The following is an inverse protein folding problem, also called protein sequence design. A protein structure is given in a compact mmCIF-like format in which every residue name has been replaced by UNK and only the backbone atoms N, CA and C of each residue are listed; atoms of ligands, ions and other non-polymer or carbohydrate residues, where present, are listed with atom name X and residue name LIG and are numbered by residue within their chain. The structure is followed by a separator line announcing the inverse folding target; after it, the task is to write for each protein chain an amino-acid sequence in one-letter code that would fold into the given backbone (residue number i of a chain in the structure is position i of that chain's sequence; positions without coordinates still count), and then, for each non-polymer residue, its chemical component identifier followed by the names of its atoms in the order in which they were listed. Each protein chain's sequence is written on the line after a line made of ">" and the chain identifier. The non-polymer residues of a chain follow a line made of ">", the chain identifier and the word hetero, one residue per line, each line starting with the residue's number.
data_IF_076993766526
#
_entry.id   IF_076993766526
#
_cell.length_a   1.000
_cell.length_b   1.000
_cell.length_c   1.000
_cell.angle_alpha   90.00
_cell.angle_beta   90.00
_cell.angle_gamma   90.00
#
_symmetry.space_group_name_H-M   'P 1'
#
loop_
_entity.id
_entity.type
_entity.pdbx_description
1 polymer ?
#
# COMPACT_ATOMS: atom_id res chain seq x y z
N UNK A 1 10.85 -19.50 25.41
CA UNK A 1 11.44 -19.88 24.47
C UNK A 1 11.09 -19.52 23.06
N UNK A 2 9.83 -19.12 22.69
CA UNK A 2 9.76 -19.16 21.37
C UNK A 2 9.76 -16.80 20.70
N UNK A 3 9.79 -16.43 22.43
CA UNK A 3 9.64 -15.40 22.51
C UNK A 3 11.64 -14.54 22.32
N UNK A 4 12.03 -15.47 23.45
CA UNK A 4 13.21 -15.47 23.53
C UNK A 4 14.23 -15.38 22.22
N UNK A 5 14.13 -16.58 21.29
CA UNK A 5 14.61 -16.69 20.11
C UNK A 5 14.29 -15.58 18.99
N UNK A 6 12.86 -15.17 19.16
CA UNK A 6 12.62 -13.56 18.27
C UNK A 6 13.30 -12.39 18.63
N UNK A 7 13.41 -12.39 19.91
CA UNK A 7 13.74 -11.11 20.76
C UNK A 7 15.56 -11.48 20.28
N UNK A 8 16.35 -12.29 20.27
CA UNK A 8 17.55 -12.65 19.82
C UNK A 8 17.93 -12.28 18.27
N UNK A 9 16.95 -12.68 17.57
CA UNK A 9 16.95 -12.40 15.56
C UNK A 9 16.59 -10.72 15.59
N UNK A 10 15.40 -10.41 16.43
CA UNK A 10 15.34 -8.35 16.42
C UNK A 10 16.73 -7.94 17.08
N UNK A 11 17.71 -8.37 18.14
CA UNK A 11 18.58 -8.11 18.21
C UNK A 11 20.16 -8.12 16.94
N UNK A 12 19.98 -8.85 16.98
CA UNK A 12 21.28 -9.47 15.35
C UNK A 12 20.29 -8.38 14.56
N UNK A 13 19.25 -8.62 14.21
CA UNK A 13 19.13 -7.14 12.95
C UNK A 13 19.49 -5.72 13.31
N UNK A 14 19.13 -5.17 14.59
CA UNK A 14 19.37 -4.29 14.26
C UNK A 14 20.86 -3.86 14.85
N UNK A 15 22.00 -5.34 15.45
CA UNK A 15 23.59 -4.97 15.06
C UNK A 15 23.61 -5.18 13.90
N UNK A 16 23.11 -5.72 13.05
CA UNK A 16 23.75 -5.71 11.87
C UNK A 16 23.25 -4.55 10.84
N UNK A 17 22.05 -3.59 11.15
CA UNK A 17 22.25 -2.04 10.97
C UNK A 17 23.08 -1.30 10.81
N UNK A 18 23.04 -1.14 12.79
CA UNK A 18 23.71 -0.02 12.80
C UNK A 18 25.77 -0.84 12.32
N UNK A 19 26.04 -1.97 12.39
CA UNK A 19 27.01 -2.41 11.26
C UNK A 19 27.18 -1.73 10.15
N UNK A 20 26.31 -2.10 9.68
CA UNK A 20 26.08 -1.66 7.94
C UNK A 20 26.12 -0.24 7.81
N UNK A 21 25.50 0.83 8.44
CA UNK A 21 25.41 2.24 8.90
C UNK A 21 26.88 2.87 9.06
N UNK A 22 27.61 2.37 9.86
CA UNK A 22 28.96 2.29 10.41
C UNK A 22 29.49 2.06 9.30
N UNK A 23 29.86 0.94 8.56
CA UNK A 23 30.57 0.75 7.02
C UNK A 23 30.51 2.00 6.30
N UNK A 24 28.88 2.20 6.23
CA UNK A 24 28.33 3.04 5.19
C UNK A 24 28.88 4.72 5.79
N UNK A 25 29.06 4.90 6.90
CA UNK A 25 29.87 6.11 7.20
C UNK A 25 30.73 6.19 7.55
N UNK A 26 31.88 5.63 7.48
CA UNK A 26 33.36 5.60 7.79
C UNK A 26 33.97 5.23 6.59
N UNK A 27 33.57 4.23 5.68
CA UNK A 27 34.22 3.94 4.01
C UNK A 27 33.47 3.88 2.89
N UNK A 28 32.06 4.00 2.98
CA UNK A 28 31.43 4.72 1.61
C UNK A 28 31.58 6.06 1.38
N UNK A 29 31.39 6.94 3.04
CA UNK A 29 31.21 8.78 3.12
C UNK A 29 32.60 8.86 1.97
N UNK A 30 33.90 8.14 1.99
CA UNK A 30 35.19 8.48 1.95
C UNK A 30 35.54 8.40 0.51
N UNK A 31 34.59 7.74 -0.15
CA UNK A 31 34.81 7.30 -1.43
C UNK A 31 33.84 8.62 -2.62
N UNK A 32 34.52 8.56 -3.57
CA UNK A 32 33.84 9.62 -4.75
C UNK A 32 32.56 9.55 -5.11
N UNK A 33 31.38 10.37 -4.78
CA UNK A 33 29.97 10.45 -5.33
C UNK A 33 29.55 10.11 -6.64
N UNK A 34 28.43 9.37 -6.85
CA UNK A 34 28.10 8.47 -7.54
C UNK A 34 28.21 7.20 -7.40
N UNK A 35 28.86 6.65 -8.58
CA UNK A 35 28.89 5.39 -9.11
C UNK A 35 30.20 4.81 -8.07
N UNK A 36 30.89 5.13 -7.70
CA UNK A 36 31.79 4.01 -6.89
C UNK A 36 31.38 4.05 -5.22
N UNK A 37 31.12 5.06 -4.83
CA UNK A 37 29.58 4.76 -3.76
C UNK A 37 28.65 4.34 -3.48
N UNK A 38 27.70 4.16 -4.51
CA UNK A 38 26.54 2.99 -4.73
C UNK A 38 27.10 1.95 -4.87
N UNK A 39 28.55 1.89 -5.48
CA UNK A 39 28.90 0.13 -5.60
C UNK A 39 29.32 -0.30 -4.44
N UNK A 40 30.40 0.56 -3.15
CA UNK A 40 30.47 -0.19 -2.31
C UNK A 40 28.84 -0.46 -1.72
N UNK A 41 27.71 0.52 -1.76
CA UNK A 41 26.47 0.09 -0.94
C UNK A 41 25.91 -1.12 -1.30
N UNK A 42 26.25 -1.46 -2.49
CA UNK A 42 25.28 -2.59 -3.06
C UNK A 42 24.96 -3.98 -2.21
N UNK A 43 26.35 -3.82 -1.67
CA UNK A 43 26.00 -4.97 -0.26
C UNK A 43 25.04 -4.51 0.50
N UNK A 44 25.16 -3.53 1.60
CA UNK A 44 23.95 -3.13 2.30
C UNK A 44 22.51 -3.07 1.13
N UNK A 45 22.74 -2.77 0.29
CA UNK A 45 21.21 -2.66 -0.10
C UNK A 45 20.64 -3.69 -0.02
N UNK A 46 21.02 -5.08 -0.27
CA UNK A 46 21.15 -6.61 0.05
C UNK A 46 20.51 -7.04 1.03
N UNK A 47 21.51 -6.69 1.91
CA UNK A 47 21.42 -7.04 3.40
C UNK A 47 20.02 -6.59 3.89
N UNK A 48 19.72 -5.35 3.73
CA UNK A 48 18.66 -4.36 4.12
C UNK A 48 17.53 -4.65 3.43
N UNK A 49 17.74 -5.30 2.51
CA UNK A 49 16.41 -6.00 1.90
C UNK A 49 16.19 -7.46 2.44
N UNK A 50 16.94 -8.38 2.34
CA UNK A 50 16.69 -9.65 3.02
C UNK A 50 16.55 -9.56 4.96
N UNK A 51 17.18 -8.62 5.05
CA UNK A 51 16.86 -8.67 6.69
C UNK A 51 15.19 -8.47 7.72
N UNK A 52 14.65 -8.59 7.16
CA UNK A 52 12.79 -8.97 7.53
C UNK A 52 12.61 -10.20 7.47
N UNK A 53 13.18 -10.86 6.70
CA UNK A 53 12.70 -11.80 6.62
C UNK A 53 13.57 -12.91 8.00
N UNK A 54 14.31 -12.32 9.14
CA UNK A 54 14.81 -12.87 10.20
C UNK A 54 14.04 -12.80 11.33
N UNK A 55 12.95 -11.85 11.24
CA UNK A 55 11.70 -11.93 12.19
C UNK A 55 10.62 -13.13 11.57
N UNK A 56 10.23 -13.13 12.67
CA UNK A 56 8.93 -14.34 12.18
C UNK A 56 7.45 -13.78 12.39
N UNK A 57 7.82 -12.36 13.42
CA UNK A 57 6.49 -11.85 13.82
C UNK A 57 6.05 -10.57 12.62
N UNK A 58 5.01 -10.15 12.10
CA UNK A 58 4.50 -9.75 11.25
C UNK A 58 4.65 -8.26 11.57
N UNK A 59 4.68 -7.74 12.50
CA UNK A 59 4.39 -6.41 13.07
C UNK A 59 5.88 -5.74 12.78
N UNK A 60 6.49 -6.75 13.65
CA UNK A 60 8.11 -5.68 13.51
C UNK A 60 8.87 -6.55 11.94
N UNK A 61 8.83 -7.36 11.57
CA UNK A 61 8.77 -7.94 10.12
C UNK A 61 8.65 -6.20 8.87
N UNK A 62 7.03 -5.76 9.33
CA UNK A 62 6.90 -5.18 8.73
C UNK A 62 7.42 -3.64 9.01
N UNK A 63 7.53 -3.15 10.18
CA UNK A 63 8.24 -1.93 10.45
C UNK A 63 9.57 -2.13 9.78
N UNK A 64 10.35 -3.18 10.13
CA UNK A 64 11.69 -3.72 9.97
C UNK A 64 12.17 -3.17 8.21
N UNK A 65 11.01 -4.09 8.05
CA UNK A 65 10.75 -3.81 5.69
C UNK A 65 10.77 -2.46 5.81
N UNK A 66 9.55 -1.53 6.24
CA UNK A 66 9.05 -0.16 5.84
C UNK A 66 10.45 0.80 6.09
N UNK A 67 10.82 0.58 7.51
CA UNK A 67 11.98 1.16 7.66
C UNK A 67 13.36 1.12 7.07
N UNK A 68 13.87 0.17 6.98
CA UNK A 68 15.00 -0.51 6.73
C UNK A 68 15.29 -0.92 5.16
N UNK A 69 14.30 -1.71 4.56
CA UNK A 69 14.19 -2.07 3.18
C UNK A 69 13.82 -0.74 2.21
N UNK A 70 13.01 -0.08 2.81
CA UNK A 70 12.11 1.02 1.79
C UNK A 70 12.95 2.22 2.01
N UNK A 71 13.04 3.05 3.57
CA UNK A 71 13.45 4.26 3.99
C UNK A 71 14.94 3.87 3.47
N UNK A 72 15.62 3.40 4.72
CA UNK A 72 16.81 3.20 4.68
C UNK A 72 17.58 3.04 3.33
N UNK A 73 16.99 2.16 2.71
CA UNK A 73 17.99 2.18 1.08
C UNK A 73 17.69 3.00 0.00
N UNK A 74 16.41 3.57 0.28
CA UNK A 74 16.28 4.80 -0.67
C UNK A 74 16.85 6.00 -0.32
N UNK A 75 17.49 6.79 1.63
CA UNK A 75 18.02 7.74 1.84
C UNK A 75 19.40 7.12 1.72
N UNK A 76 20.48 6.13 2.06
CA UNK A 76 21.35 5.70 1.20
C UNK A 76 21.72 5.45 -0.46
N UNK A 77 20.33 5.32 -1.46
CA UNK A 77 20.94 5.59 -2.08
C UNK A 77 20.54 7.20 -2.91
N UNK A 78 19.85 8.06 -2.17
CA UNK A 78 20.29 9.46 -2.10
C UNK A 78 21.14 9.66 -1.72
N UNK A 79 22.28 9.23 -0.87
CA UNK A 79 23.20 10.06 -0.15
C UNK A 79 24.79 8.90 -1.16
N UNK A 80 24.38 8.17 -2.01
CA UNK A 80 25.38 7.64 -2.68
C UNK A 80 25.50 8.55 -3.99
N UNK A 81 24.50 9.62 -4.56
CA UNK A 81 24.62 10.38 -5.59
C UNK A 81 24.64 11.99 -5.27
N UNK A 82 24.33 12.59 -4.17
CA UNK A 82 23.85 13.77 -3.84
C UNK A 82 24.68 13.87 -2.11
N UNK A 83 25.17 15.59 -2.44
CA UNK A 83 26.14 15.78 -1.27
C UNK A 83 25.16 16.67 -0.54
N UNK A 84 23.52 17.05 -0.42
CA UNK A 84 22.62 17.74 -0.09
C UNK A 84 22.00 17.24 1.13
N UNK A 85 22.01 15.61 1.25
CA UNK A 85 21.27 14.71 2.12
C UNK A 85 21.37 15.27 3.91
N UNK A 86 20.47 15.20 4.49
CA UNK A 86 20.42 15.66 6.03
C UNK A 86 21.35 14.25 6.33
N UNK A 87 21.94 13.05 5.87
CA UNK A 87 22.77 12.04 6.63
C UNK A 87 24.05 12.49 6.16
N UNK A 88 24.33 13.61 5.27
CA UNK A 88 25.56 14.26 4.91
C UNK A 88 26.46 15.43 5.96
N UNK A 89 25.64 15.82 6.24
CA UNK A 89 25.44 17.18 7.38
C UNK A 89 25.67 16.77 8.70
N UNK A 90 25.35 15.42 9.05
CA UNK A 90 25.75 15.33 10.44
C UNK A 90 27.47 14.80 10.58
N UNK A 91 27.97 15.55 11.51
CA UNK A 91 29.23 14.89 11.78
C UNK A 91 29.90 13.81 12.61
N UNK A 92 28.05 13.24 13.24
CA UNK A 92 28.49 12.14 14.80
C UNK A 92 27.58 11.13 13.77
N UNK A 93 28.59 10.11 14.52
CA UNK A 93 28.10 8.57 13.88
C UNK A 93 26.52 7.94 14.27
N UNK A 94 26.00 8.38 15.61
CA UNK A 94 25.05 8.41 16.17
C UNK A 94 23.54 9.23 15.26
N UNK A 95 23.69 10.48 15.11
CA UNK A 95 22.63 10.91 13.96
C UNK A 95 22.82 10.36 13.17
N UNK A 96 23.64 9.90 12.21
CA UNK A 96 23.96 9.53 10.92
C UNK A 96 23.02 8.29 10.84
N UNK A 97 23.19 7.20 11.89
CA UNK A 97 22.50 5.87 12.15
C UNK A 97 20.84 6.39 12.37
N UNK A 98 20.69 7.16 13.48
CA UNK A 98 19.06 7.54 13.50
C UNK A 98 18.51 7.88 12.30
N UNK A 99 19.40 9.23 11.60
CA UNK A 99 18.49 9.91 10.59
C UNK A 99 18.36 8.44 8.95
N UNK A 100 19.52 7.76 8.94
CA UNK A 100 19.35 5.98 7.88
C UNK A 100 18.07 5.88 8.47
N UNK A 101 18.48 5.24 9.85
CA UNK A 101 17.49 3.71 10.01
C UNK A 101 15.89 4.13 10.28
N UNK A 102 16.08 5.59 10.95
CA UNK A 102 14.57 5.72 10.94
C UNK A 102 13.89 6.46 10.66
N UNK A 103 12.21 6.35 10.38
CA UNK A 103 11.37 7.44 9.12
C UNK A 103 11.38 8.49 10.20
N UNK A 104 12.14 9.37 9.98
CA UNK A 104 12.71 11.06 10.67
C UNK A 104 12.81 11.77 9.15
N UNK A 105 12.46 12.95 9.26
CA UNK A 105 12.42 14.49 8.54
C UNK A 105 12.98 15.66 9.97
N UNK A 106 13.40 16.60 9.67
CA UNK A 106 13.74 17.60 10.36
C UNK A 106 12.45 19.04 10.25
N UNK A 107 12.11 19.38 10.66
CA UNK A 107 10.94 20.56 10.29
C UNK A 107 11.70 21.72 9.98
N UNK A 108 11.76 21.75 8.32
CA UNK A 108 12.81 23.31 7.81
C UNK A 108 11.52 24.35 8.33
N UNK A 109 12.30 25.48 8.69
CA UNK A 109 11.70 26.81 9.07
C UNK A 109 11.53 27.41 7.45
N UNK A 110 10.59 27.15 7.12
CA UNK A 110 10.17 27.79 5.82
C UNK A 110 9.06 28.77 6.12
N UNK A 111 8.55 30.10 5.45
CA UNK A 111 7.25 30.74 5.92
C UNK A 111 5.93 30.08 5.13
N UNK A 112 5.68 28.90 5.67
CA UNK A 112 4.54 28.07 5.12
C UNK A 112 3.20 28.57 4.95
N UNK A 113 2.52 28.98 4.15
CA UNK A 113 1.43 29.58 3.59
C UNK A 113 0.44 28.81 4.47
N UNK A 114 -0.03 28.22 5.12
CA UNK A 114 -0.82 27.33 5.92
C UNK A 114 -1.98 28.01 5.93
N UNK A 115 -2.96 27.81 5.12
CA UNK A 115 -4.41 28.10 5.47
C UNK A 115 -4.61 27.48 6.82
N UNK A 116 -5.42 28.42 7.67
CA UNK A 116 -5.93 28.05 9.04
C UNK A 116 -6.43 26.68 8.68
N UNK A 117 -5.98 25.79 9.62
CA UNK A 117 -6.94 24.26 10.11
C UNK A 117 -8.09 24.81 10.33
N UNK A 118 -9.13 24.50 9.85
CA UNK A 118 -10.12 24.63 10.45
C UNK A 118 -10.96 24.03 11.29
N UNK A 119 -10.26 22.63 11.67
CA UNK A 119 -10.50 21.62 12.65
C UNK A 119 -8.74 21.80 13.95
N UNK A 120 -9.56 21.10 14.86
CA UNK A 120 -8.98 20.76 15.88
C UNK A 120 -8.08 19.32 15.44
N UNK A 121 -6.84 19.38 15.30
CA UNK A 121 -6.22 18.26 14.96
C UNK A 121 -6.14 17.04 15.85
N UNK A 122 -6.09 15.91 16.18
CA UNK A 122 -6.57 15.32 16.78
C UNK A 122 -5.12 14.88 17.62
N UNK A 123 -5.65 15.14 18.62
CA UNK A 123 -3.77 15.00 19.47
C UNK A 123 -3.33 13.90 19.64
N UNK A 124 -2.44 13.35 19.96
CA UNK A 124 -1.65 11.77 19.87
C UNK A 124 -2.68 10.59 21.00
N UNK A 125 -3.03 11.37 22.18
CA UNK A 125 -4.12 10.61 23.14
C UNK A 125 -4.93 10.24 22.33
N UNK A 126 -5.88 10.73 21.91
CA UNK A 126 -7.15 10.39 21.27
C UNK A 126 -7.15 9.83 20.31
N UNK A 127 -5.97 9.66 19.24
CA UNK A 127 -5.59 8.97 18.30
C UNK A 127 -5.22 7.53 18.79
N UNK A 128 -4.49 7.44 19.74
CA UNK A 128 -3.80 5.93 20.40
C UNK A 128 -5.27 5.29 21.19
N UNK A 129 -6.24 6.57 21.91
CA UNK A 129 -7.37 5.84 21.99
C UNK A 129 -8.24 5.49 21.74
N UNK A 130 -8.67 5.43 20.50
CA UNK A 130 -9.22 5.13 19.51
C UNK A 130 -8.97 4.30 19.08
N UNK A 131 -7.16 4.12 18.34
CA UNK A 131 -6.71 2.86 17.84
C UNK A 131 -7.14 2.03 18.99
N UNK A 132 -7.00 1.71 20.62
CA UNK A 132 -7.14 1.14 21.07
C UNK A 132 -8.19 0.77 20.94
N UNK A 133 -9.62 1.41 21.03
CA UNK A 133 -10.89 1.22 21.15
C UNK A 133 -11.17 0.45 19.27
N UNK A 134 -10.64 0.77 18.00
CA UNK A 134 -11.09 0.00 17.03
C UNK A 134 -10.42 -1.45 17.15
N UNK A 135 -9.06 -1.36 17.99
CA UNK A 135 -9.04 -2.78 17.85
C UNK A 135 -9.95 -4.10 18.76
N UNK A 136 -10.37 -3.03 19.94
CA UNK A 136 -11.13 -4.08 20.35
C UNK A 136 -12.63 -4.25 19.87
N UNK A 137 -13.16 -4.01 19.56
CA UNK A 137 -14.27 -3.32 18.11
C UNK A 137 -13.64 -4.62 17.13
N UNK A 138 -12.90 -4.45 16.67
CA UNK A 138 -12.13 -5.52 15.54
C UNK A 138 -12.62 -6.83 16.23
N UNK A 139 -12.00 -6.86 17.10
CA UNK A 139 -11.82 -8.48 17.94
C UNK A 139 -13.41 -9.20 18.13
N UNK A 140 -14.44 -8.07 18.13
CA UNK A 140 -16.33 -8.40 18.94
C UNK A 140 -16.79 -8.68 17.21
N UNK A 141 -16.41 -7.77 16.27
CA UNK A 141 -17.54 -7.49 14.95
C UNK A 141 -16.44 -8.40 14.17
N UNK A 142 -16.74 -9.99 13.85
CA UNK A 142 -16.42 -10.07 12.84
C UNK A 142 -15.43 -9.88 11.71
N UNK A 143 -14.00 -9.48 12.17
CA UNK A 143 -13.24 -9.13 11.06
C UNK A 143 -13.29 -8.23 10.38
N UNK A 144 -14.05 -7.37 9.97
CA UNK A 144 -14.97 -6.44 9.61
C UNK A 144 -13.64 -5.62 8.62
N UNK A 145 -13.10 -5.54 7.14
CA UNK A 145 -12.23 -4.75 6.80
C UNK A 145 -12.09 -3.80 6.93
N UNK A 146 -12.93 -2.73 6.89
CA UNK A 146 -13.58 -1.17 6.95
C UNK A 146 -12.46 -0.79 8.52
N UNK A 147 -13.45 -1.79 9.34
CA UNK A 147 -12.61 -1.43 11.04
C UNK A 147 -10.92 -1.42 10.58
N UNK A 148 -10.43 -3.19 10.24
CA UNK A 148 -8.87 -3.08 9.91
C UNK A 148 -8.17 -2.21 9.58
N UNK A 149 -8.70 -1.29 8.29
CA UNK A 149 -8.34 -0.49 7.24
C UNK A 149 -7.83 0.94 8.75
N UNK A 150 -8.82 1.36 9.45
CA UNK A 150 -9.16 2.18 10.38
C UNK A 150 -8.12 2.30 11.30
N UNK A 151 -8.20 1.19 11.91
CA UNK A 151 -7.31 1.01 12.28
C UNK A 151 -5.70 0.97 12.14
N UNK A 152 -5.20 -0.13 11.20
CA UNK A 152 -3.99 0.46 10.78
C UNK A 152 -3.73 1.62 10.07
N UNK A 153 -4.39 2.47 9.74
CA UNK A 153 -3.99 3.73 9.35
C UNK A 153 -3.32 4.83 10.87
N UNK A 154 -4.29 4.26 11.63
CA UNK A 154 -4.63 5.03 13.11
C UNK A 154 -3.32 4.50 13.91
N UNK A 155 -2.85 3.29 13.71
CA UNK A 155 -1.60 2.39 14.45
C UNK A 155 -0.60 2.83 13.66
N UNK A 156 -0.17 2.89 12.43
CA UNK A 156 0.37 3.83 12.03
C UNK A 156 1.08 5.05 12.19
N UNK A 157 0.22 6.33 11.81
CA UNK A 157 -0.08 7.27 12.77
C UNK A 157 0.61 7.28 14.24
N UNK A 158 -0.58 7.06 14.95
CA UNK A 158 0.34 6.59 15.90
C UNK A 158 1.68 6.01 16.58
N UNK A 159 2.48 5.20 15.81
CA UNK A 159 3.59 4.74 16.15
C UNK A 159 4.90 5.33 15.01
N UNK A 160 4.50 5.83 14.62
CA UNK A 160 5.40 6.75 13.22
C UNK A 160 5.55 8.06 14.23
N UNK A 161 4.26 8.80 14.47
CA UNK A 161 4.59 10.33 15.61
C UNK A 161 5.27 9.68 16.92
N UNK A 162 4.85 8.95 17.54
CA UNK A 162 5.44 8.50 18.72
C UNK A 162 7.24 8.17 18.40
N UNK A 163 6.95 7.32 17.59
CA UNK A 163 9.17 7.13 17.05
C UNK A 163 9.46 8.80 16.72
N UNK A 164 8.98 9.94 16.14
CA UNK A 164 9.32 11.02 16.08
C UNK A 164 9.37 11.97 16.79
N UNK A 165 8.77 11.63 17.82
CA UNK A 165 8.73 12.41 19.37
C UNK A 165 9.46 12.04 19.81
N UNK A 166 9.78 11.06 19.83
CA UNK A 166 11.51 10.38 21.22
C UNK A 166 12.34 10.48 20.63
N UNK A 167 12.81 10.92 18.95
CA UNK A 167 13.98 11.12 18.21
C UNK A 167 13.86 12.42 18.82
N UNK A 168 13.01 13.19 17.75
CA UNK A 168 13.23 14.79 18.67
C UNK A 168 13.61 15.08 19.90
N UNK A 169 12.84 14.68 21.13
CA UNK A 169 13.54 14.55 22.10
C UNK A 169 14.93 14.43 22.69
N UNK A 170 15.55 13.59 21.91
CA UNK A 170 16.86 12.64 21.76
C UNK A 170 17.58 13.55 21.17
N UNK A 171 17.15 14.28 20.19
CA UNK A 171 18.10 15.25 19.62
C UNK A 171 17.99 16.41 19.64
N UNK A 172 16.79 16.85 20.78
CA UNK A 172 16.83 18.60 20.69
C UNK A 172 16.50 19.32 19.25
N UNK A 173 15.78 18.14 18.57
CA UNK A 173 15.11 19.28 16.89
C UNK A 173 13.35 18.77 17.10
N UNK A 174 12.96 19.71 16.33
CA UNK A 174 11.58 19.51 16.32
C UNK A 174 11.52 19.14 13.94
N UNK A 175 10.56 17.89 14.83
CA UNK A 175 10.89 16.30 13.43
C UNK A 175 9.67 17.11 12.85
N UNK A 176 9.09 16.83 11.69
CA UNK A 176 7.82 17.05 10.69
C UNK A 176 6.74 15.67 11.10
N UNK A 177 5.90 15.97 11.57
CA UNK A 177 4.55 14.70 11.40
C UNK A 177 4.72 14.24 10.53
N UNK A 178 4.56 12.61 10.78
CA UNK A 178 4.32 11.50 10.02
C UNK A 178 3.10 11.59 9.05
N UNK A 179 2.16 12.19 9.07
CA UNK A 179 0.71 12.81 8.53
C UNK A 179 0.49 13.95 9.00
N UNK A 180 -0.30 14.63 7.57
CA UNK A 180 -1.16 15.68 7.77
C UNK A 180 -2.58 15.26 7.62
N UNK A 181 -3.25 14.59 8.37
CA UNK A 181 -4.78 14.56 8.77
C UNK A 181 -5.14 14.14 7.30
N UNK A 182 -4.68 12.98 6.28
CA UNK A 182 -4.85 12.73 5.48
C UNK A 182 -5.91 12.27 5.32
N UNK A 183 -7.80 12.26 5.99
CA UNK A 183 -9.00 12.16 5.55
C UNK A 183 -9.30 13.73 5.02
N UNK A 184 -8.96 14.82 5.20
CA UNK A 184 -9.18 16.10 4.73
C UNK A 184 -8.43 16.35 3.36
N UNK A 185 -7.99 15.47 2.63
CA UNK A 185 -7.63 15.95 1.11
C UNK A 185 -8.61 16.09 0.30
N UNK A 186 -8.25 17.25 -0.21
CA UNK A 186 -9.35 17.40 -1.55
C UNK A 186 -9.17 17.14 -3.06
N UNK A 187 -8.11 16.01 -2.95
CA UNK A 187 -7.48 15.58 -3.98
C UNK A 187 -6.79 14.40 -4.26
N UNK A 188 -6.46 13.78 -4.97
CA UNK A 188 -5.23 12.06 -4.77
C UNK A 188 -3.40 12.80 -4.82
N UNK A 189 -3.17 13.95 -5.38
CA UNK A 189 -2.04 14.51 -5.35
C UNK A 189 -1.96 15.24 -4.04
N UNK A 190 -3.07 15.99 -3.47
CA UNK A 190 -2.94 16.61 -2.25
C UNK A 190 -2.86 15.55 -0.97
N UNK A 191 -3.70 14.30 -1.08
CA UNK A 191 -3.41 12.86 -0.73
C UNK A 191 -2.10 12.32 -0.41
N UNK A 192 -1.56 11.93 -1.76
CA UNK A 192 -0.25 11.62 -1.80
C UNK A 192 1.06 12.23 -1.63
N UNK A 193 0.62 13.23 -2.09
CA UNK A 193 1.98 14.19 -2.42
C UNK A 193 2.65 15.36 -0.72
N UNK A 194 1.17 15.19 -0.11
CA UNK A 194 2.04 16.59 1.33
C UNK A 194 1.03 16.07 2.41
N UNK A 195 -0.32 14.99 2.52
CA UNK A 195 -0.95 14.54 3.73
C UNK A 195 -0.70 13.29 4.19
N UNK A 196 -0.60 12.35 3.19
CA UNK A 196 -0.17 10.67 3.68
C UNK A 196 1.74 10.63 3.58
N UNK A 197 2.44 10.16 4.40
CA UNK A 197 3.65 9.69 5.19
C UNK A 197 4.50 10.55 4.37
N UNK A 198 4.45 11.94 4.52
CA UNK A 198 5.49 12.76 3.57
C UNK A 198 7.18 12.68 3.24
N UNK A 199 7.31 11.78 4.42
CA UNK A 199 9.01 11.05 4.08
C UNK A 199 9.23 10.03 3.31
N UNK A 200 8.06 9.16 2.66
CA UNK A 200 8.52 8.03 1.75
C UNK A 200 7.72 9.40 0.63
N UNK A 201 6.93 10.01 0.05
CA UNK A 201 6.77 10.96 -0.51
C UNK A 201 8.42 11.94 -0.81
N UNK A 202 8.83 12.63 0.03
CA UNK A 202 10.40 12.84 -0.44
C UNK A 202 11.47 12.33 -0.48
N UNK A 203 11.60 11.30 0.31
CA UNK A 203 12.60 9.69 -0.30
C UNK A 203 12.68 9.25 -1.87
N UNK A 204 10.69 9.05 -2.17
CA UNK A 204 10.50 8.56 -3.38
C UNK A 204 11.04 10.08 -4.89
N UNK A 205 10.34 11.15 -4.25
CA UNK A 205 10.92 11.97 -4.66
C UNK A 205 12.24 13.07 -5.14
N UNK A 206 13.18 12.47 -3.91
CA UNK A 206 14.28 12.47 -4.71
C UNK A 206 15.08 11.74 -5.30
N UNK A 207 14.92 10.23 -4.90
CA UNK A 207 16.00 9.47 -5.87
C UNK A 207 14.88 8.75 -6.92
N UNK A 208 13.41 9.08 -7.58
CA UNK A 208 12.77 8.29 -8.68
C UNK A 208 12.68 9.81 -9.02
N UNK A 209 11.65 10.69 -8.60
CA UNK A 209 10.57 11.49 -9.59
C UNK A 209 11.95 12.61 -9.79
N UNK A 210 12.31 13.44 -9.07
CA UNK A 210 13.42 14.00 -9.68
C UNK A 210 14.38 13.79 -10.71
N UNK A 211 15.06 12.62 -10.92
CA UNK A 211 15.96 12.27 -11.74
C UNK A 211 15.22 11.77 -12.82
N UNK A 212 13.94 10.98 -12.84
CA UNK A 212 13.26 10.67 -13.91
C UNK A 212 12.70 11.84 -14.61
N UNK A 213 12.32 13.20 -14.23
CA UNK A 213 11.81 14.06 -14.58
C UNK A 213 12.62 14.82 -15.52
N UNK A 214 13.71 14.85 -15.12
CA UNK A 214 15.51 15.60 -15.38
C UNK A 214 15.68 14.20 -17.13
N UNK A 215 15.56 12.96 -16.64
CA UNK A 215 15.63 12.52 -18.03
C UNK A 215 15.00 12.46 -19.06
N UNK A 216 13.42 12.45 -18.43
CA UNK A 216 12.32 12.64 -19.45
C UNK A 216 12.26 14.20 -20.19
N UNK A 217 12.63 14.97 -19.26
CA UNK A 217 12.54 16.40 -19.96
C UNK A 217 13.85 16.90 -21.39
N UNK A 218 14.70 16.04 -21.41
CA UNK A 218 15.39 15.50 -22.52
C UNK A 218 14.90 14.83 -23.54
N UNK A 219 13.86 14.20 -23.82
CA UNK A 219 12.95 13.44 -24.46
C UNK A 219 11.49 13.93 -24.64
N UNK A 220 10.93 14.72 -23.55
CA UNK A 220 9.35 15.21 -23.52
C UNK A 220 9.92 16.80 -23.56
N UNK A 221 8.65 17.61 -23.84
CA UNK A 221 8.66 18.79 -23.35
C UNK A 221 8.90 19.06 -21.90
N UNK A 222 9.21 19.98 -21.29
CA UNK A 222 8.88 20.29 -19.93
C UNK A 222 8.01 20.18 -19.49
N UNK A 223 6.97 20.52 -20.03
CA UNK A 223 5.57 20.21 -19.87
C UNK A 223 4.94 18.67 -19.29
N UNK A 224 5.35 18.14 -20.24
CA UNK A 224 4.67 16.64 -20.37
C UNK A 224 5.76 15.55 -19.64
N UNK A 225 7.34 16.06 -19.39
CA UNK A 225 8.13 15.55 -18.40
C UNK A 225 7.93 14.83 -16.75
N UNK A 226 6.78 15.74 -16.79
CA UNK A 226 6.39 15.15 -15.36
C UNK A 226 5.60 14.19 -14.69
N UNK A 227 4.78 14.13 -16.23
CA UNK A 227 4.00 12.77 -16.18
C UNK A 227 4.23 11.43 -15.86
N UNK A 228 5.34 10.61 -17.11
CA UNK A 228 5.73 9.70 -16.58
C UNK A 228 6.89 9.68 -15.75
N UNK A 229 7.61 10.79 -15.12
CA UNK A 229 8.91 10.64 -13.88
C UNK A 229 7.11 10.35 -12.92
N UNK A 230 5.80 11.26 -12.57
CA UNK A 230 5.07 10.49 -11.60
C UNK A 230 4.54 9.40 -11.42
N UNK A 231 4.39 8.66 -12.87
CA UNK A 231 3.98 7.07 -13.18
C UNK A 231 5.02 6.37 -12.59
N UNK A 232 6.41 6.23 -12.99
CA UNK A 232 7.31 5.59 -12.48
C UNK A 232 7.72 5.67 -11.03
N UNK A 233 7.66 7.05 -10.08
CA UNK A 233 7.35 7.35 -8.76
C UNK A 233 6.55 6.32 -8.15
N UNK A 234 5.31 6.22 -8.73
CA UNK A 234 4.18 5.36 -7.97
C UNK A 234 4.21 4.00 -7.92
N UNK A 235 5.22 3.35 -9.58
CA UNK A 235 5.31 2.00 -9.36
C UNK A 235 6.44 1.40 -9.06
N UNK A 236 7.67 2.48 -8.51
CA UNK A 236 8.43 2.14 -7.98
C UNK A 236 7.93 1.98 -6.21
N UNK A 237 7.04 2.75 -5.65
CA UNK A 237 6.19 3.04 -4.49
C UNK A 237 5.06 1.62 -4.04
N UNK A 238 5.08 1.08 -5.58
CA UNK A 238 4.10 -0.43 -5.48
C UNK A 238 5.30 -1.18 -5.28
N UNK A 239 6.32 -1.38 -6.18
CA UNK A 239 6.96 -2.49 -5.45
C UNK A 239 7.20 -2.90 -4.37
N UNK A 240 7.94 -1.38 -3.72
CA UNK A 240 8.24 -1.53 -2.62
C UNK A 240 7.41 -1.95 -1.52
N UNK A 241 6.25 -1.74 -1.16
CA UNK A 241 4.71 -1.80 -0.43
C UNK A 241 4.69 -3.89 -1.17
N UNK A 242 4.69 -4.14 -2.51
CA UNK A 242 4.52 -5.55 -2.66
C UNK A 242 5.90 -6.35 -2.02
N UNK A 243 7.02 -5.60 -1.95
CA UNK A 243 8.10 -5.99 -1.27
C UNK A 243 7.67 -6.53 0.36
N UNK A 244 6.86 -5.54 1.39
CA UNK A 244 6.75 -5.38 2.27
C UNK A 244 5.56 -6.21 2.61
N UNK A 245 4.76 -6.41 1.83
CA UNK A 245 3.66 -7.22 1.86
C UNK A 245 4.22 -8.58 1.45
N UNK A 246 5.19 -9.10 1.05
CA UNK A 246 6.01 -10.02 0.99
C UNK A 246 6.76 -10.53 2.04
N UNK A 247 7.39 -9.71 2.95
CA UNK A 247 8.13 -10.00 4.17
C UNK A 247 7.26 -10.24 5.45
N UNK A 248 5.69 -9.37 5.10
CA UNK A 248 5.23 -9.75 6.46
C UNK A 248 3.86 -10.89 5.87
N UNK A 249 3.78 -11.23 5.06
CA UNK A 249 2.63 -12.32 4.17
C UNK A 249 3.28 -13.45 4.21
N UNK A 250 4.97 -13.65 3.79
CA UNK A 250 5.72 -14.98 3.71
C UNK A 250 4.83 -15.57 2.08
N UNK A 251 4.15 -15.41 1.48
CA UNK A 251 3.33 -15.84 0.32
C UNK A 251 3.92 -14.73 -1.01
N UNK A 252 3.94 -15.46 -2.00
CA UNK A 252 4.15 -14.97 -3.31
C UNK A 252 3.41 -13.85 -3.67
N UNK A 253 3.98 -12.95 -4.17
CA UNK A 253 3.64 -11.34 -4.54
C UNK A 253 2.45 -11.55 -5.88
N UNK A 254 0.88 -11.34 -5.15
CA UNK A 254 0.06 -11.35 -6.15
C UNK A 254 -0.29 -10.23 -7.05
N UNK A 255 0.76 -8.99 -6.46
CA UNK A 255 0.93 -7.93 -7.65
C UNK A 255 -0.43 -6.84 -7.50
N UNK A 256 -1.45 -7.26 -6.50
CA UNK A 256 -2.83 -6.25 -6.10
C UNK A 256 -2.55 -5.14 -5.60
N UNK A 257 -1.30 -5.10 -4.74
CA UNK A 257 -0.58 -4.09 -4.16
C UNK A 257 -0.03 -2.77 -5.08
N UNK A 258 0.75 -3.71 -6.09
CA UNK A 258 1.79 -2.77 -7.14
C UNK A 258 0.26 -2.24 -8.07
N UNK A 259 -0.82 -2.66 -8.49
CA UNK A 259 -1.47 -2.11 -9.45
C UNK A 259 -2.67 -0.61 -8.28
N UNK A 260 -2.66 -1.52 -7.24
CA UNK A 260 -3.30 -0.09 -6.75
C UNK A 260 -2.34 1.17 -6.35
N UNK A 261 -1.27 0.83 -6.54
CA UNK A 261 -0.68 2.43 -6.64
C UNK A 261 -0.20 2.60 -8.21
N UNK A 262 -0.11 1.88 -9.19
CA UNK A 262 0.07 2.32 -10.39
C UNK A 262 -1.95 2.90 -10.72
N UNK A 263 -2.62 2.15 -10.81
CA UNK A 263 -4.08 3.08 -10.66
C UNK A 263 -4.02 3.91 -9.70
N UNK A 264 -3.81 4.35 -8.70
CA UNK A 264 -3.69 6.02 -8.13
C UNK A 264 -2.69 6.95 -8.79
N UNK A 265 -1.62 6.46 -9.07
CA UNK A 265 -0.25 6.88 -10.42
C UNK A 265 -1.15 7.82 -11.72
N UNK A 266 -2.13 6.53 -11.69
CA UNK A 266 -2.88 7.23 -13.45
C UNK A 266 -3.95 8.23 -12.58
N UNK A 267 -4.81 7.96 -12.01
CA UNK A 267 -5.44 8.94 -11.47
C UNK A 267 -4.65 10.55 -11.28
N UNK A 268 -3.46 10.68 -10.32
CA UNK A 268 -2.62 11.76 -10.81
C UNK A 268 -2.25 12.40 -11.40
N UNK A 269 -2.11 11.57 -12.41
CA UNK A 269 -1.54 12.32 -13.59
C UNK A 269 -2.37 12.92 -14.34
N UNK A 270 -3.59 12.31 -14.45
CA UNK A 270 -4.86 12.10 -15.15
C UNK A 270 -5.37 13.96 -14.44
N UNK A 271 -5.18 14.23 -13.10
CA UNK A 271 -5.59 14.82 -12.07
C UNK A 271 -4.78 16.18 -12.65
N UNK A 272 -3.32 15.43 -12.73
CA UNK A 272 -2.44 17.14 -13.30
C UNK A 272 -2.77 17.57 -14.79
N UNK A 273 -2.92 16.41 -15.77
CA UNK A 273 -2.86 16.96 -16.78
C UNK A 273 -4.54 17.53 -17.21
N UNK A 274 -5.48 17.54 -16.15
CA UNK A 274 -6.86 17.95 -16.07
C UNK A 274 -6.87 19.42 -15.56
N UNK A 275 -6.27 19.30 -14.72
CA UNK A 275 -5.98 20.84 -14.01
C UNK A 275 -5.13 21.78 -14.46
N UNK A 276 -4.02 21.41 -15.62
CA UNK A 276 -3.53 22.01 -16.10
C UNK A 276 -4.27 22.61 -18.18
N UNK A 277 -5.32 21.56 -18.37
CA UNK A 277 -6.16 21.67 -19.25
C UNK A 277 -7.11 22.59 -19.08
N UNK A 278 -7.72 22.26 -18.40
CA UNK A 278 -8.88 23.23 -17.84
C UNK A 278 -8.77 24.09 -17.00
N UNK A 279 -7.91 24.80 -16.67
CA UNK A 279 -7.17 25.65 -15.32
C UNK A 279 -7.70 25.75 -14.05
N UNK A 280 -7.59 26.80 -13.92
CA UNK A 280 -8.40 26.95 -12.43
C UNK A 280 -10.05 26.99 -12.19
N UNK A 281 -10.53 27.02 -13.52
CA UNK A 281 -12.09 26.29 -13.67
C UNK A 281 -12.55 25.16 -13.23
N UNK A 282 -12.37 24.03 -12.89
CA UNK A 282 -12.12 22.63 -12.62
C UNK A 282 -11.93 22.85 -11.41
N UNK A 283 -11.94 23.47 -10.00
CA UNK A 283 -12.36 23.99 -8.86
C UNK A 283 -13.38 23.30 -8.09
N UNK A 284 -13.48 21.76 -8.10
CA UNK A 284 -14.51 20.89 -7.33
C UNK A 284 -14.72 21.80 -6.20
N UNK A 285 -15.89 22.15 -5.39
CA UNK A 285 -16.12 23.02 -3.91
C UNK A 285 -15.36 21.39 -2.99
N UNK A 286 -14.43 22.23 -2.46
CA UNK A 286 -13.92 20.68 -0.97
C UNK A 286 -14.63 19.99 -0.52
N UNK A 287 -16.08 20.02 -0.08
CA UNK A 287 -17.12 19.84 0.05
C UNK A 287 -17.59 18.43 -0.95
N UNK A 288 -17.00 18.60 -1.98
CA UNK A 288 -17.62 17.17 -2.91
C UNK A 288 -16.50 16.80 -3.39
N UNK A 289 -15.06 17.35 -3.04
CA UNK A 289 -13.67 16.58 -3.71
C UNK A 289 -13.03 16.17 -2.45
N UNK A 290 -13.41 16.48 -1.35
CA UNK A 290 -13.12 15.70 -0.03
C UNK A 290 -13.35 14.21 0.02
N UNK A 291 -15.04 13.96 0.24
CA UNK A 291 -15.55 12.76 0.23
C UNK A 291 -14.91 12.29 -0.86
N UNK A 292 -14.93 12.44 -2.13
CA UNK A 292 -14.66 11.70 -3.29
C UNK A 292 -13.48 11.18 -3.09
N UNK A 293 -12.38 12.22 -2.99
CA UNK A 293 -11.03 11.77 -2.85
C UNK A 293 -10.81 10.32 -1.53
N UNK A 294 -11.32 10.93 -0.56
CA UNK A 294 -11.04 9.61 0.16
C UNK A 294 -12.23 8.54 0.26
N UNK A 295 -13.21 8.74 -0.54
CA UNK A 295 -13.81 7.78 -0.86
C UNK A 295 -13.58 6.74 -2.03
N UNK A 296 -12.77 7.80 -2.96
CA UNK A 296 -12.17 6.41 -4.07
C UNK A 296 -10.59 5.75 -3.13
N UNK A 297 -9.64 6.09 -2.27
CA UNK A 297 -8.85 5.71 -1.83
C UNK A 297 -9.49 4.60 -0.75
N UNK A 298 -10.60 4.67 0.46
CA UNK A 298 -11.00 3.83 0.04
C UNK A 298 -11.92 2.60 -0.19
N UNK A 299 -12.21 2.94 -1.11
CA UNK A 299 -12.68 1.74 -1.68
C UNK A 299 -11.56 1.07 -2.80
N UNK A 300 -10.68 1.59 -3.08
CA UNK A 300 -9.49 1.20 -3.97
C UNK A 300 -8.68 0.56 -3.19
N UNK A 301 -8.74 1.18 -1.40
CA UNK A 301 -7.81 -0.31 -0.52
C UNK A 301 -8.49 -1.20 -0.36
N UNK A 302 -9.68 -1.23 -0.12
CA UNK A 302 -10.39 -2.74 0.11
C UNK A 302 -10.50 -3.52 -1.04
N UNK A 303 -10.21 -2.76 -2.33
CA UNK A 303 -10.60 -3.82 -3.13
C UNK A 303 -9.45 -4.55 -3.79
N UNK A 304 -8.08 -3.33 -3.80
CA UNK A 304 -6.70 -3.93 -4.26
C UNK A 304 -5.63 -4.38 -3.26
N UNK A 305 -5.83 -3.36 -2.24
CA UNK A 305 -4.84 -3.26 -1.17
C UNK A 305 -4.50 -4.46 -0.23
N UNK A 306 -5.83 -4.06 0.63
CA UNK A 306 -6.05 -5.27 2.26
C UNK A 306 -6.34 -6.79 1.93
N UNK A 307 -7.03 -6.88 1.06
CA UNK A 307 -7.50 -8.55 0.34
C UNK A 307 -6.32 -9.42 0.74
N UNK A 308 -5.22 -9.14 -0.05
CA UNK A 308 -3.34 -10.15 0.66
C UNK A 308 -3.66 -10.17 2.04
N UNK A 309 -3.62 -8.89 3.31
CA UNK A 309 -3.08 -8.91 4.35
C UNK A 309 -4.43 -10.38 4.80
N UNK A 310 -6.16 -10.20 4.49
CA UNK A 310 -7.12 -10.76 4.89
C UNK A 310 -6.61 -12.51 5.03
N UNK A 311 -6.59 -12.42 3.84
CA UNK A 311 -6.23 -13.90 2.94
C UNK A 311 -5.39 -14.77 3.35
N UNK A 312 -4.33 -13.87 3.78
CA UNK A 312 -3.08 -14.36 4.72
C UNK A 312 -2.86 -14.80 5.80
N UNK A 313 -4.24 -14.00 7.03
CA UNK A 313 -4.68 -14.12 8.07
C UNK A 313 -3.29 -13.05 8.70
N UNK A 314 -2.62 -12.41 8.30
CA UNK A 314 -1.93 -11.00 8.92
C UNK A 314 -2.46 -10.28 9.72
N UNK A 315 -3.80 -10.10 9.04
CA UNK A 315 -4.46 -8.84 10.41
C UNK A 315 -4.31 -9.71 11.48
N UNK A 316 -4.82 -10.94 12.00
CA UNK A 316 -4.91 -11.57 13.29
C UNK A 316 -3.65 -11.82 13.86
N UNK A 317 -2.50 -12.34 13.10
CA UNK A 317 -0.70 -11.91 13.64
C UNK A 317 -0.77 -10.79 14.18
N UNK A 318 -0.80 -9.32 13.46
CA UNK A 318 -0.42 -8.31 13.64
C UNK A 318 -1.34 -7.76 15.20
N UNK A 319 -2.84 -8.28 15.13
CA UNK A 319 -3.37 -7.93 16.44
C UNK A 319 -2.60 -8.38 17.33
N UNK A 320 -2.71 -9.64 17.61
CA UNK A 320 -2.11 -10.58 18.77
C UNK A 320 -0.47 -10.16 18.88
N UNK A 321 0.49 -9.66 18.30
CA UNK A 321 1.69 -9.02 18.28
C UNK A 321 1.20 -7.50 19.70
N UNK A 322 0.37 -6.77 18.52
CA UNK A 322 0.09 -5.12 19.63
C UNK A 322 -0.53 -5.77 20.61
N UNK A 323 -1.29 -6.62 21.06
CA UNK A 323 -1.64 -6.92 22.47
C UNK A 323 -0.69 -7.93 23.08
N UNK A 324 0.51 -8.32 22.51
CA UNK A 324 1.26 -9.20 23.68
C UNK A 324 2.19 -8.31 24.08
N UNK A 325 2.67 -7.54 23.28
CA UNK A 325 3.59 -6.21 23.65
C UNK A 325 2.84 -5.69 24.70
N UNK A 326 1.22 -4.77 24.50
CA UNK A 326 0.60 -4.13 25.52
C UNK A 326 0.68 -4.84 26.44
N UNK A 327 0.22 -5.89 26.94
CA UNK A 327 0.08 -6.81 28.24
C UNK A 327 1.99 -6.58 28.69
N UNK A 328 3.19 -6.86 28.05
CA UNK A 328 4.21 -6.07 28.10
C UNK A 328 4.42 -4.84 29.59
N UNK A 329 3.91 -3.99 28.82
CA UNK A 329 3.81 -2.69 29.29
C UNK A 329 2.65 -2.51 30.66
N UNK A 330 1.68 -3.25 30.46
CA UNK A 330 0.30 -3.09 31.01
C UNK A 330 -0.24 -4.54 31.31
N UNK A 331 0.78 -5.40 32.47
CA UNK A 331 0.09 -6.70 32.91
C UNK A 331 -1.60 -6.37 33.19
N UNK A 332 -2.45 -6.89 32.76
CA UNK A 332 -3.51 -7.29 33.15
C UNK A 332 -3.54 -8.41 34.59
N UNK A 333 -4.71 -8.15 35.13
CA UNK A 333 -5.08 -9.66 36.09
C UNK A 333 -4.55 -11.05 35.46
N UNK A 334 -4.02 -11.95 35.94
CA UNK A 334 -4.01 -12.90 35.18
C UNK A 334 -5.31 -13.49 35.06
N UNK A 335 -5.42 -14.17 33.57
CA UNK A 335 -6.75 -14.53 33.37
C UNK A 335 -5.98 -15.68 32.90
N UNK A 336 -6.70 -17.28 32.58
CA UNK A 336 -6.33 -18.66 32.90
C UNK A 336 -5.75 -18.68 31.46
N UNK A 337 -4.30 -19.73 31.45
CA UNK A 337 -4.34 -19.93 30.23
C UNK A 337 -4.91 -20.29 29.15
N UNK A 338 -4.44 -20.39 27.67
CA UNK A 338 -5.35 -20.56 26.83
C UNK A 338 -4.89 -22.69 26.40
N UNK A 339 -6.03 -23.14 26.38
CA UNK A 339 -5.23 -24.65 26.46
C UNK A 339 -4.61 -24.89 25.11
N UNK A 340 -3.67 -25.76 24.92
CA UNK A 340 -3.32 -26.39 24.20
C UNK A 340 -4.48 -26.76 22.57
N UNK A 341 -3.56 -25.77 21.68
CA UNK A 341 -4.54 -26.29 20.26
C UNK A 341 -3.48 -25.72 19.00
N UNK A 342 -2.01 -26.19 18.78
CA UNK A 342 -1.11 -26.20 17.65
C UNK A 342 -1.38 -27.37 17.72
N UNK A 343 -1.86 -27.51 16.00
CA UNK A 343 -1.41 -28.71 15.62
C UNK A 343 -0.21 -28.15 14.22
N UNK A 344 0.84 -28.73 14.14
CA UNK A 344 1.75 -28.51 13.52
C UNK A 344 1.00 -29.46 12.05
N UNK A 345 1.42 -28.80 11.16
CA UNK A 345 1.23 -29.54 9.81
C UNK A 345 1.92 -30.64 9.71
N UNK A 346 1.18 -32.12 9.85
CA UNK A 346 2.12 -33.02 9.53
C UNK A 346 2.78 -33.33 8.07
N UNK A 347 3.92 -33.67 8.39
CA UNK A 347 4.63 -34.25 6.92
C UNK A 347 4.02 -35.74 6.92
N UNK A 348 3.92 -35.72 4.93
CA UNK A 348 3.36 -37.09 4.44
C UNK A 348 4.52 -37.65 4.66
N UNK A 349 3.78 -39.22 4.83
CA UNK A 349 4.34 -40.35 4.26
C UNK A 349 3.28 -41.21 4.74
N UNK A 350 3.17 -42.78 3.95
CA UNK A 350 2.19 -43.51 3.70
C UNK A 350 1.82 -44.39 5.30
N UNK A 351 0.98 -44.80 4.82
CA UNK A 351 0.45 -46.28 5.43
C UNK A 351 -1.11 -46.31 5.47
N UNK A 352 -1.53 -47.73 4.97
CA UNK A 352 -2.39 -48.11 3.69
C UNK A 352 -3.58 -48.76 5.12
N UNK A 353 -4.58 -48.95 5.18
CA UNK A 353 -5.60 -50.26 5.64
C UNK A 353 -6.47 -49.37 6.80
N UNK A 354 -7.80 -49.31 6.32
CA UNK A 354 -8.78 -50.27 6.83
C UNK A 354 -10.14 -49.60 6.46
N UNK A 355 -11.16 -50.47 6.01
CA UNK A 355 -12.42 -50.23 5.74
C UNK A 355 -13.35 -49.89 6.96
N UNK A 356 -14.04 -48.78 7.03
CA UNK A 356 -15.40 -49.04 7.39
C UNK A 356 -16.94 -47.94 6.95
N UNK A 357 -17.52 -48.42 6.37
CA UNK A 357 -18.68 -47.76 6.06
C UNK A 357 -20.01 -46.95 7.09
N UNK A 358 -20.20 -45.84 7.06
CA UNK A 358 -21.63 -45.30 7.32
C UNK A 358 -22.33 -44.69 6.09
N UNK A 359 -23.24 -44.95 5.89
CA UNK A 359 -23.85 -43.89 5.34
C UNK A 359 -24.92 -42.73 5.82
N UNK A 360 -25.36 -42.29 4.76
CA UNK A 360 -26.72 -41.00 4.77
C UNK A 360 -27.29 -39.95 5.63
N UNK A 361 -27.42 -38.88 5.12
CA UNK A 361 -28.09 -37.94 6.18
C UNK A 361 -28.00 -36.52 5.73
N UNK A 362 -28.91 -36.56 4.10
CA UNK A 362 -29.01 -35.16 3.58
C UNK A 362 -29.61 -33.69 4.67
N UNK A 363 -28.99 -32.64 4.43
CA UNK A 363 -29.88 -31.47 4.41
C UNK A 363 -28.93 -30.11 4.54
N UNK A 364 -28.70 -29.55 3.13
CA UNK A 364 -28.47 -28.32 2.88
C UNK A 364 -29.72 -27.44 3.33
N UNK A 365 -29.82 -26.29 4.11
CA UNK A 365 -30.50 -25.07 3.95
C UNK A 365 -30.33 -24.13 3.48
N UNK A 366 -30.71 -23.83 2.19
CA UNK A 366 -30.29 -22.56 1.58
C UNK A 366 -31.03 -20.96 2.13
N UNK A 367 -30.82 -19.76 2.26
CA UNK A 367 -31.25 -18.84 2.42
C UNK A 367 -30.56 -18.16 1.79
N UNK A 368 -31.48 -18.06 1.08
CA UNK A 368 -31.06 -16.62 -0.29
C UNK A 368 -31.64 -15.31 0.23
N UNK A 369 -31.25 -14.08 -0.09
CA UNK A 369 -31.43 -12.75 -0.51
C UNK A 369 -30.29 -12.26 -0.75
N UNK A 370 -29.98 -11.44 -1.93
CA UNK A 370 -31.10 -11.31 -3.21
C UNK A 370 -30.57 -9.59 -3.57
N UNK A 371 -30.00 -8.97 -3.96
CA UNK A 371 -30.06 -8.17 -4.60
C UNK A 371 -29.19 -7.68 -5.61
N UNK A 372 -29.39 -7.84 -7.09
CA UNK A 372 -28.53 -7.77 -8.18
C UNK A 372 -27.91 -6.24 -8.77
N UNK A 373 -26.96 -6.32 -9.53
CA UNK A 373 -26.28 -5.49 -10.17
C UNK A 373 -25.31 -5.86 -11.10
N UNK A 374 -25.90 -6.12 -12.73
CA UNK A 374 -25.59 -6.70 -13.39
C UNK A 374 -23.82 -5.62 -14.11
N UNK A 375 -23.20 -5.94 -13.94
CA UNK A 375 -21.98 -5.65 -15.02
C UNK A 375 -21.67 -6.25 -16.05
N UNK A 376 -22.19 -6.56 -17.19
CA UNK A 376 -21.81 -6.78 -18.22
C UNK A 376 -20.26 -6.73 -18.81
N UNK A 377 -19.41 -7.72 -18.69
CA UNK A 377 -17.70 -7.37 -19.35
C UNK A 377 -17.88 -8.11 -21.10
N UNK A 378 -17.30 -7.62 -21.56
CA UNK A 378 -17.38 -7.93 -23.31
C UNK A 378 -15.63 -7.54 -23.22
N UNK A 379 -15.28 -8.59 -23.49
CA UNK A 379 -13.91 -8.77 -24.62
C UNK A 379 -12.85 -8.44 -23.21
N UNK A 380 -12.46 -9.96 -23.55
CA UNK A 380 -10.63 -10.60 -23.64
C UNK A 380 -10.09 -11.62 -23.45
N UNK A 381 -9.61 -12.38 -24.24
CA UNK A 381 -9.75 -14.21 -24.62
C UNK A 381 -8.59 -14.66 -23.62
N UNK A 382 -9.29 -16.47 -24.03
CA UNK A 382 -8.21 -17.63 -23.93
C UNK A 382 -7.02 -18.07 -22.68
N UNK A 383 -7.15 -19.16 -22.09
CA UNK A 383 -7.57 -19.94 -22.45
C UNK A 383 -7.97 -20.68 -20.82
N UNK A 384 -9.20 -21.57 -21.23
CA UNK A 384 -9.38 -23.05 -20.22
C UNK A 384 -9.53 -24.28 -20.52
N UNK A 385 -8.69 -24.89 -19.94
CA UNK A 385 -8.84 -26.35 -20.17
C UNK A 385 -9.91 -27.12 -21.29
N UNK A 386 -10.11 -28.10 -21.82
CA UNK A 386 -11.13 -28.80 -22.48
C UNK A 386 -12.32 -29.14 -21.99
N UNK A 387 -12.03 -29.43 -20.60
CA UNK A 387 -12.78 -30.00 -19.67
C UNK A 387 -13.82 -29.10 -19.00
N UNK A 388 -13.09 -27.60 -19.12
CA UNK A 388 -14.28 -26.72 -18.69
C UNK A 388 -15.15 -25.77 -19.97
N UNK A 389 -14.60 -26.20 -21.05
CA UNK A 389 -15.59 -25.97 -21.95
C UNK A 389 -16.69 -26.81 -22.29
N UNK A 390 -16.53 -28.37 -21.78
CA UNK A 390 -17.08 -29.39 -21.90
C UNK A 390 -18.53 -29.08 -20.74
N UNK A 391 -17.97 -29.20 -19.58
CA UNK A 391 -18.99 -28.21 -18.20
C UNK A 391 -19.83 -27.35 -18.44
N UNK A 392 -19.32 -26.18 -19.07
CA UNK A 392 -19.47 -24.84 -19.82
C UNK A 392 -21.13 -25.37 -20.77
N UNK A 393 -20.58 -26.22 -21.79
CA UNK A 393 -21.45 -26.28 -22.84
C UNK A 393 -22.82 -27.23 -22.26
N UNK A 394 -22.50 -28.30 -21.42
CA UNK A 394 -23.47 -28.82 -20.35
C UNK A 394 -24.44 -28.42 -19.75
N UNK A 395 -24.06 -26.96 -19.07
CA UNK A 395 -25.35 -25.77 -18.17
C UNK A 395 -25.49 -25.36 -19.24
N UNK A 396 -24.90 -24.95 -20.12
CA UNK A 396 -25.97 -23.89 -21.38
C UNK A 396 -27.12 -24.93 -21.65
N UNK A 397 -26.72 -26.37 -22.18
CA UNK A 397 -27.75 -27.21 -22.36
C UNK A 397 -28.77 -27.35 -21.44
N UNK A 398 -28.55 -27.19 -20.58
CA UNK A 398 -29.72 -27.51 -18.96
C UNK A 398 -30.40 -26.21 -18.71
N UNK A 399 -29.88 -25.16 -19.20
CA UNK A 399 -30.45 -23.75 -19.14
C UNK A 399 -31.28 -23.50 -20.38
N UNK A 400 -30.77 -24.24 -21.51
CA UNK A 400 -31.71 -23.73 -22.67
C UNK A 400 -33.23 -25.01 -22.51
N UNK A 401 -33.09 -25.81 -21.94
CA UNK A 401 -34.54 -26.65 -21.84
C UNK A 401 -35.10 -26.62 -20.72
N UNK A 402 -34.85 -25.66 -19.59
CA UNK A 402 -35.84 -25.48 -18.40
C UNK A 402 -37.09 -24.76 -19.25
N UNK A 403 -37.82 -25.33 -18.43
CA UNK A 403 -39.45 -24.75 -18.92
C UNK A 403 -40.20 -23.55 -18.19
N UNK A 404 -39.33 -22.22 -19.02
CA UNK A 404 -39.59 -21.01 -17.86
C UNK A 404 -38.73 -20.18 -18.32
N UNK A 405 -38.09 -20.06 -19.77
CA UNK A 405 -37.09 -19.24 -20.09
C UNK A 405 -37.30 -19.13 -21.97
N UNK A 406 -37.94 -18.40 -22.15
CA UNK A 406 -38.08 -17.94 -23.70
C UNK A 406 -37.05 -16.91 -23.79
N UNK A 407 -35.69 -17.15 -24.26
CA UNK A 407 -34.57 -16.68 -24.74
C UNK A 407 -35.15 -15.69 -25.70
N UNK A 408 -35.45 -14.65 -25.88
CA UNK A 408 -35.39 -13.78 -27.32
C UNK A 408 -33.91 -13.18 -27.72
N UNK A 409 -33.77 -14.20 -28.58
CA UNK A 409 -32.96 -14.05 -29.69
C UNK A 409 -32.76 -13.16 -30.72
N UNK A 410 -32.19 -12.01 -30.45
CA UNK A 410 -32.32 -10.45 -30.97
C UNK A 410 -31.77 -10.67 -32.13
N UNK A 411 -32.60 -11.29 -33.61
CA UNK A 411 -31.59 -11.06 -35.07
C UNK A 411 -31.39 -10.05 -35.87
N UNK A 412 -30.30 -9.76 -35.47
CA UNK A 412 -29.46 -8.60 -36.54
C UNK A 412 -29.57 -9.36 -38.45
N UNK A 413 -30.62 -9.06 -38.75
CA UNK A 413 -30.83 -8.51 -40.10
C UNK A 413 -31.78 -7.84 -40.30
N UNK A 414 -31.51 -6.72 -40.51
CA UNK A 414 -32.54 -5.02 -41.28
C UNK A 414 -31.67 -4.65 -41.71
N UNK A 415 -30.95 -4.61 -42.78
CA UNK A 415 -30.31 -3.91 -43.59
C UNK A 415 -31.21 -3.51 -44.69
N UNK A 416 -32.09 -2.04 -45.09
CA UNK A 416 -33.52 -1.68 -45.50
C UNK A 416 -32.00 -0.38 -46.34
N UNK A 417 -32.19 -0.06 -47.35
CA UNK A 417 -31.44 0.54 -48.69
C UNK A 417 -31.30 1.86 -48.22
N UNK A 418 -30.01 2.64 -48.27
CA UNK A 418 -29.60 3.95 -48.18
C UNK A 418 -30.48 4.98 -49.13
N UNK A 419 -31.27 6.00 -48.82
CA UNK A 419 -31.91 6.98 -49.41
C UNK A 419 -30.57 7.78 -49.80
N UNK A 420 -30.44 8.07 -51.01
CA UNK A 420 -29.35 9.15 -51.82
C UNK A 420 -29.86 10.28 -51.17
N UNK A 421 -29.06 11.23 -51.22
CA UNK A 421 -29.11 12.88 -51.05
C UNK A 421 -28.11 13.01 -51.86
N UNK A 422 -29.36 13.79 -52.98
CA UNK A 422 -28.43 14.61 -54.30
C UNK A 422 -28.51 16.25 -53.39
N UNK A 423 -27.20 17.09 -54.46
CA UNK A 423 -27.10 18.20 -53.66
C UNK A 423 -27.49 19.43 -54.25
N UNK A 424 -27.83 20.65 -53.91
CA UNK A 424 -28.85 21.42 -54.26
C UNK A 424 -27.54 22.67 -53.86
N UNK A 425 -27.49 23.62 -55.21
CA UNK A 425 -26.31 24.23 -55.48
C UNK A 425 -26.34 25.78 -54.98
N UNK A 426 -25.81 26.91 -54.91
CA UNK A 426 -25.93 28.41 -54.26
C UNK A 426 -26.41 28.89 -54.83
N UNK A 427 -27.21 30.07 -54.10
CA UNK A 427 -27.14 31.63 -54.58
C UNK A 427 -27.40 32.11 -53.37
N UNK A 428 -26.22 33.81 -52.93
CA UNK A 428 -27.00 34.81 -53.05
C UNK A 428 -27.98 35.42 -52.61
N UNK A 429 -28.08 35.83 -51.42
CA UNK A 429 -28.34 37.50 -51.75
C UNK A 429 -27.93 38.41 -50.53
N UNK A 430 -27.67 39.33 -50.43
CA UNK A 430 -27.29 40.66 -49.50
C UNK A 430 -28.48 41.01 -49.21
N UNK A 431 -28.32 41.88 -48.14
CA UNK A 431 -29.71 42.80 -47.44
C UNK A 431 -29.47 43.28 -46.01
#
# INVERSE_FOLDING_TARGET
>A
MEGEHELKNFLKAWATIIASLSYSYFISSNLQKGIPRFLSLLPVFSLFTLLPFSLNRPLFSGFLSGFISFLSNFKLLHFSFNQETPLSAHKSLFHFILFASLPIKIKQNYPQNQAPTRVLPLNLGLKSLICALLLFVYQKINRNLLIFCCWMYLFNDVALRSCATLVGYILGVELEPPSDEPYMATSLQDFWGRRWNPMVSDALRHTIYEPMRSFWAKYLDRDWAPAPALLATFVVSGLMHELVFYHVTRVKPTWEVTWFFVLHGMCVVLEVVMKRVMGPRLRLHWAVSGPLTVGFVILSGYWLFFPQVMRSNVDVGVMEDVIGESLLFFPGPESPSPSEGWAKPADVDDEASHQSSYNTGTRAALVSQGTHCLFVVHNIPWGWSPSVQQNMSLEMQKLRNHPGMKLRIADSSAAGPRRKLTPADPGDEQG
#
